data_IF_303121040539
#
_entry.id   IF_303121040539
#
_cell.length_a   1.000
_cell.length_b   1.000
_cell.length_c   1.000
_cell.angle_alpha   90.00
_cell.angle_beta   90.00
_cell.angle_gamma   90.00
#
_symmetry.space_group_name_H-M   'P 1'
#
loop_
_entity.id
_entity.type
_entity.pdbx_description
1 polymer ?
#
# COMPACT_ATOMS: atom_id res chain seq x y z
N UNK A 1 21.91 -22.92 6.99
CA UNK A 1 21.01 -21.91 6.70
C UNK A 1 19.37 -23.10 7.11
N UNK A 2 18.92 -22.28 8.28
CA UNK A 2 17.45 -22.99 8.37
C UNK A 2 16.63 -22.30 7.51
N UNK A 3 15.80 -23.37 6.74
CA UNK A 3 14.81 -23.22 6.00
C UNK A 3 13.57 -22.86 7.32
N UNK A 4 12.69 -21.59 6.83
CA UNK A 4 12.47 -21.25 7.58
C UNK A 4 10.49 -21.91 7.46
N UNK A 5 10.46 -23.05 8.36
CA UNK A 5 9.05 -23.65 8.13
C UNK A 5 7.52 -22.59 8.35
N UNK A 6 7.36 -22.10 7.10
CA UNK A 6 6.01 -21.19 7.39
C UNK A 6 4.82 -21.82 7.69
N UNK A 7 4.68 -21.64 8.84
CA UNK A 7 3.12 -22.73 9.37
C UNK A 7 1.99 -21.76 8.83
N UNK A 8 0.84 -22.15 8.82
CA UNK A 8 -0.61 -21.49 8.89
C UNK A 8 -0.34 -20.48 10.33
N UNK A 9 0.12 -20.96 11.39
CA UNK A 9 -0.13 -20.18 12.56
C UNK A 9 0.80 -18.86 12.42
N UNK A 10 2.11 -19.22 11.61
CA UNK A 10 3.19 -17.98 11.22
C UNK A 10 2.82 -17.19 10.35
N UNK A 11 1.69 -17.59 9.36
CA UNK A 11 1.11 -16.41 8.22
C UNK A 11 0.43 -15.76 8.92
N UNK A 12 -0.87 -16.49 10.26
CA UNK A 12 -2.11 -15.94 10.60
C UNK A 12 -1.36 -14.57 11.63
N UNK A 13 -0.06 -14.82 12.14
CA UNK A 13 -0.03 -13.59 12.94
C UNK A 13 1.07 -13.24 12.21
N UNK A 14 1.45 -12.91 11.43
CA UNK A 14 2.37 -11.98 10.13
C UNK A 14 0.81 -10.99 9.88
N UNK A 15 0.13 -11.56 9.79
CA UNK A 15 -1.17 -10.94 8.76
C UNK A 15 -1.95 -10.14 9.98
N UNK A 16 -1.68 -10.62 10.84
CA UNK A 16 -2.82 -9.79 12.59
C UNK A 16 -1.51 -8.71 12.86
N UNK A 17 -0.40 -8.98 12.63
CA UNK A 17 0.49 -7.93 12.70
C UNK A 17 0.52 -6.69 12.19
N UNK A 18 0.14 -7.10 10.56
CA UNK A 18 0.43 -5.71 9.97
C UNK A 18 -0.62 -5.53 9.50
N UNK A 19 -2.32 -6.00 10.35
CA UNK A 19 -3.64 -5.49 10.45
C UNK A 19 -3.22 -4.07 11.71
N UNK A 20 -2.78 -4.76 12.66
CA UNK A 20 -2.66 -3.69 13.60
C UNK A 20 -1.92 -3.03 13.30
N UNK A 21 -0.95 -3.19 12.34
CA UNK A 21 0.42 -1.61 12.29
C UNK A 21 -0.99 -0.79 11.27
N UNK A 22 -1.64 -1.35 10.22
CA UNK A 22 -2.90 -0.31 9.45
C UNK A 22 -3.39 0.08 10.15
N UNK A 23 -3.99 -0.36 10.62
CA UNK A 23 -4.60 0.32 11.85
C UNK A 23 -4.82 1.03 12.99
N UNK A 24 -3.34 1.25 13.27
CA UNK A 24 -2.85 2.55 13.98
C UNK A 24 -2.85 3.36 13.02
N UNK A 25 -2.46 3.52 11.95
CA UNK A 25 -2.21 4.80 10.56
C UNK A 25 -4.10 5.08 10.74
N UNK A 26 -4.51 4.39 10.30
CA UNK A 26 -6.19 4.35 9.76
C UNK A 26 -6.94 5.40 10.89
N UNK A 27 -6.37 4.78 12.15
CA UNK A 27 -7.69 5.11 13.19
C UNK A 27 -6.38 7.30 12.77
N UNK A 28 -5.08 7.07 12.97
CA UNK A 28 -5.22 8.92 12.84
C UNK A 28 -5.66 9.29 11.55
N UNK A 29 -5.92 8.83 10.43
CA UNK A 29 -6.60 9.68 9.31
C UNK A 29 -7.90 9.83 8.82
N UNK A 30 -8.66 8.99 9.47
CA UNK A 30 -10.29 8.34 8.64
C UNK A 30 -11.45 9.80 9.47
N UNK A 31 -10.96 10.38 10.27
CA UNK A 31 -11.12 11.79 10.58
C UNK A 31 -10.82 13.28 10.01
N UNK A 32 -10.09 12.73 9.45
CA UNK A 32 -9.01 13.73 7.95
C UNK A 32 -9.25 13.65 6.72
N UNK A 33 -9.51 15.27 6.14
CA UNK A 33 -9.68 15.00 4.21
C UNK A 33 -8.47 14.17 3.94
N UNK A 34 -9.04 13.88 2.52
CA UNK A 34 -7.67 13.13 1.78
C UNK A 34 -7.33 14.52 1.06
N UNK A 35 -6.25 15.18 0.99
CA UNK A 35 -5.64 16.30 0.46
C UNK A 35 -4.56 16.40 0.86
N UNK A 36 -4.03 17.29 0.03
CA UNK A 36 -2.49 17.64 -0.16
C UNK A 36 -2.14 17.93 1.92
N UNK A 37 -2.81 18.41 2.59
CA UNK A 37 -2.48 18.30 3.95
C UNK A 37 -2.36 16.74 5.03
N UNK A 38 -3.00 16.25 4.34
CA UNK A 38 -2.82 14.90 4.58
C UNK A 38 -1.52 14.25 4.09
N UNK A 39 -1.51 14.70 3.18
CA UNK A 39 0.20 14.53 2.08
C UNK A 39 0.82 14.50 2.93
N UNK A 40 1.05 15.75 3.43
CA UNK A 40 2.07 16.66 4.37
C UNK A 40 2.21 15.98 5.79
N UNK A 41 1.42 15.82 6.17
CA UNK A 41 1.41 15.55 7.78
C UNK A 41 1.79 13.91 7.51
N UNK A 42 1.10 13.21 6.57
CA UNK A 42 1.69 11.64 6.73
C UNK A 42 3.21 11.60 6.65
N UNK A 43 4.03 12.58 5.68
CA UNK A 43 5.29 12.76 5.77
C UNK A 43 5.77 12.93 6.47
N UNK A 44 5.59 13.79 7.11
CA UNK A 44 6.46 14.63 8.32
C UNK A 44 6.22 14.15 9.45
N UNK A 45 5.09 13.36 9.81
CA UNK A 45 5.24 12.24 11.04
C UNK A 45 5.24 10.91 10.91
N UNK A 46 4.87 10.26 10.02
CA UNK A 46 5.13 8.85 9.93
C UNK A 46 5.51 8.77 8.22
N UNK A 47 6.74 9.43 7.84
CA UNK A 47 7.56 9.09 6.82
C UNK A 47 8.72 8.65 6.27
N UNK A 48 9.21 8.28 5.40
CA UNK A 48 10.57 7.14 4.86
C UNK A 48 11.19 6.93 5.77
N UNK A 49 11.76 7.57 6.96
CA UNK A 49 12.70 6.93 7.73
C UNK A 49 11.76 6.61 9.18
N UNK A 50 10.48 6.79 9.30
CA UNK A 50 10.04 6.19 10.72
C UNK A 50 10.47 5.15 10.99
N UNK A 51 9.50 4.52 12.27
CA UNK A 51 9.38 3.31 12.44
C UNK A 51 8.59 2.63 12.26
N UNK A 52 7.16 3.41 11.63
CA UNK A 52 5.86 3.01 11.60
C UNK A 52 5.86 3.02 10.27
N UNK A 53 6.67 3.20 9.19
CA UNK A 53 6.91 3.08 8.06
C UNK A 53 7.67 1.92 7.82
N UNK A 54 8.85 1.66 8.58
CA UNK A 54 9.53 0.48 8.41
C UNK A 54 8.76 -0.91 9.12
N UNK A 55 7.82 -0.77 9.27
CA UNK A 55 7.38 -1.62 10.33
C UNK A 55 6.49 -1.75 8.90
N UNK A 56 5.68 -1.64 8.60
CA UNK A 56 4.68 -1.36 7.08
C UNK A 56 5.23 -2.45 6.15
N UNK A 57 6.55 -1.71 5.59
CA UNK A 57 7.38 -2.22 4.81
C UNK A 57 7.92 -3.74 4.57
N UNK A 58 8.42 -3.62 6.40
CA UNK A 58 8.49 -5.19 6.16
C UNK A 58 7.52 -6.08 6.21
N UNK A 59 5.99 -5.79 6.75
CA UNK A 59 4.80 -6.55 6.93
C UNK A 59 4.92 -6.68 5.28
N UNK A 60 4.93 -5.52 4.22
CA UNK A 60 4.70 -5.98 3.07
C UNK A 60 5.69 -6.64 2.06
N UNK A 61 6.93 -6.96 2.74
CA UNK A 61 8.12 -8.05 2.09
C UNK A 61 7.87 -9.14 2.84
N UNK A 62 7.47 -9.45 3.93
CA UNK A 62 7.04 -10.47 4.88
C UNK A 62 6.16 -11.07 4.05
N UNK A 63 4.79 -10.73 3.33
CA UNK A 63 3.49 -11.12 2.68
C UNK A 63 4.04 -11.73 1.60
N UNK A 64 4.71 -10.91 0.48
CA UNK A 64 4.94 -10.67 -0.51
C UNK A 64 5.81 -12.55 -0.43
N UNK A 65 6.99 -12.42 0.16
CA UNK A 65 7.70 -13.72 0.56
C UNK A 65 7.32 -14.63 0.83
N UNK A 66 6.00 -14.63 1.74
CA UNK A 66 5.54 -16.00 2.23
C UNK A 66 3.92 -15.91 1.57
N UNK A 67 3.91 -15.44 0.22
CA UNK A 67 2.53 -15.43 -0.62
C UNK A 67 1.13 -15.14 -0.36
N UNK A 68 1.20 -14.76 0.72
CA UNK A 68 -0.01 -13.55 1.09
C UNK A 68 -0.21 -12.31 0.72
N UNK A 69 0.68 -11.78 -0.02
CA UNK A 69 0.54 -10.31 -0.25
C UNK A 69 0.53 -10.57 -1.74
N UNK A 70 0.12 -10.15 -3.09
CA UNK A 70 0.47 -9.75 -4.16
C UNK A 70 0.58 -11.14 -5.03
N UNK A 71 -1.09 -11.84 -4.63
CA UNK A 71 -1.26 -13.35 -5.12
C UNK A 71 -1.60 -13.44 -6.52
N UNK A 72 -2.27 -12.61 -6.80
CA UNK A 72 -2.61 -12.15 -8.27
C UNK A 72 -1.46 -11.79 -9.48
N UNK A 73 -1.92 -12.08 -10.82
CA UNK A 73 -0.87 -11.32 -12.11
C UNK A 73 -1.49 -10.93 -12.93
N UNK A 74 -1.35 -10.01 -13.52
CA UNK A 74 -1.26 -9.68 -14.58
C UNK A 74 -0.67 -8.39 -15.65
N UNK A 75 -0.77 -8.70 -16.87
CA UNK A 75 0.16 -7.97 -17.51
C UNK A 75 1.54 -7.55 -16.74
N UNK A 76 2.20 -8.53 -15.64
CA UNK A 76 3.26 -8.33 -15.43
C UNK A 76 3.53 -7.82 -13.88
N UNK A 77 2.40 -7.45 -13.87
CA UNK A 77 1.73 -6.53 -12.38
C UNK A 77 1.13 -7.31 -11.66
N UNK A 78 1.96 -8.19 -10.45
CA UNK A 78 1.29 -8.36 -9.03
C UNK A 78 0.57 -7.66 -8.38
N UNK A 79 -0.22 -8.30 -7.90
CA UNK A 79 -1.64 -7.38 -7.22
C UNK A 79 -2.59 -8.31 -6.56
N UNK A 80 -3.10 -7.75 -5.47
CA UNK A 80 -4.17 -8.06 -4.48
C UNK A 80 -4.74 -7.41 -3.76
N UNK A 81 -5.83 -7.48 -2.66
CA UNK A 81 -6.80 -6.67 -1.92
C UNK A 81 -6.40 -8.00 -0.92
N UNK A 82 -6.04 -7.56 0.38
CA UNK A 82 -5.51 -8.19 1.52
C UNK A 82 -6.73 -8.20 2.22
N UNK A 83 -6.98 -7.04 2.54
CA UNK A 83 -8.28 -6.63 3.42
C UNK A 83 -9.12 -6.07 2.83
N UNK A 84 -10.50 -6.26 3.06
CA UNK A 84 -12.11 -5.41 2.97
C UNK A 84 -12.09 -4.12 3.85
N UNK A 85 -12.65 -3.27 3.35
CA UNK A 85 -13.27 -2.22 4.23
C UNK A 85 -13.84 -3.02 5.21
N UNK A 86 -13.38 -1.72 6.67
CA UNK A 86 -13.86 -2.84 8.06
C UNK A 86 -13.62 -1.76 8.86
N UNK A 87 -14.41 -1.72 9.95
CA UNK A 87 -14.32 -1.03 11.35
C UNK A 87 -12.97 -0.84 11.98
N UNK A 88 -13.26 -2.41 11.88
CA UNK A 88 -11.04 -2.29 12.64
C UNK A 88 -9.72 -1.12 11.71
N UNK A 89 -10.07 -0.83 10.39
CA UNK A 89 -9.63 -0.25 9.62
C UNK A 89 -10.22 0.98 9.32
N UNK A 90 -11.46 1.68 10.13
CA UNK A 90 -11.71 2.56 10.02
C UNK A 90 -12.59 3.12 8.85
N UNK A 91 -12.94 2.09 8.06
CA UNK A 91 -13.67 2.53 6.79
C UNK A 91 -12.45 1.98 5.54
N UNK A 92 -11.38 1.78 5.51
CA UNK A 92 -10.54 1.67 4.30
C UNK A 92 -10.21 0.36 3.99
N UNK A 93 -10.14 -0.12 3.21
CA UNK A 93 -9.46 -1.30 1.84
C UNK A 93 -7.90 -1.51 2.33
N UNK A 94 -7.06 -2.62 2.12
CA UNK A 94 -5.59 -2.32 1.75
C UNK A 94 -5.38 -3.48 1.06
N UNK A 95 -5.34 -2.41 -0.19
CA UNK A 95 -4.60 -3.44 -1.47
C UNK A 95 -3.02 -3.05 -1.66
N UNK A 96 -2.01 -4.04 -2.28
CA UNK A 96 -1.00 -4.19 -1.86
C UNK A 96 -0.25 -4.59 -4.03
N UNK A 97 0.08 -3.78 -4.59
CA UNK A 97 1.12 -4.42 -5.61
C UNK A 97 2.72 -3.97 -5.64
N UNK A 98 2.80 -4.67 -6.70
CA UNK A 98 4.31 -5.22 -6.77
C UNK A 98 4.49 -4.53 -8.26
N UNK A 99 5.42 -3.97 -8.80
CA UNK A 99 5.28 -3.20 -9.66
C UNK A 99 7.13 -2.84 -10.01
N UNK A 100 7.60 -3.44 -11.02
CA UNK A 100 8.54 -3.14 -11.39
C UNK A 100 8.74 -2.47 -13.08
N UNK A 101 9.34 -1.23 -13.11
CA UNK A 101 9.53 -0.43 -14.59
C UNK A 101 8.08 -0.56 -15.03
N UNK A 102 7.07 -0.37 -14.37
CA UNK A 102 5.77 -1.06 -15.35
C UNK A 102 4.97 0.13 -15.01
N UNK A 103 3.71 0.34 -16.10
CA UNK A 103 2.61 1.29 -15.60
C UNK A 103 1.44 0.40 -15.57
N UNK A 104 0.87 0.50 -14.67
CA UNK A 104 -0.78 -0.22 -14.38
C UNK A 104 -2.05 0.58 -15.40
N UNK A 105 -3.07 -0.35 -15.27
CA UNK A 105 -4.05 0.04 -15.57
C UNK A 105 -4.80 2.61 -15.25
N UNK A 106 -5.59 2.64 -15.89
CA UNK A 106 -5.71 3.43 -15.74
C UNK A 106 -7.06 3.69 -14.84
N UNK A 107 -7.10 4.44 -13.66
CA UNK A 107 -8.37 4.16 -12.61
C UNK A 107 -8.14 5.89 -12.00
N UNK A 108 -9.95 5.83 -11.69
CA UNK A 108 -10.24 6.82 -11.04
C UNK A 108 -9.83 6.94 -9.49
N UNK A 109 -10.29 7.64 -8.59
CA UNK A 109 -10.46 7.41 -6.88
C UNK A 109 -11.68 8.17 -6.26
N UNK A 110 -12.80 7.66 -6.25
CA UNK A 110 -14.38 8.22 -6.37
C UNK A 110 -13.72 9.11 -4.73
N UNK A 111 -13.56 8.18 -3.75
CA UNK A 111 -13.39 8.99 -2.36
C UNK A 111 -12.01 8.89 -2.52
N UNK A 112 -10.99 9.12 -3.09
CA UNK A 112 -9.61 9.19 -2.88
C UNK A 112 -8.63 7.95 -2.41
N UNK A 113 -7.58 8.24 -2.47
CA UNK A 113 -6.59 6.73 -1.99
C UNK A 113 -5.41 7.53 -1.18
N UNK A 114 -5.01 6.76 -0.55
CA UNK A 114 -3.86 7.01 -0.06
C UNK A 114 -2.49 5.78 0.04
N UNK A 115 -1.32 6.50 -0.18
CA UNK A 115 -0.83 5.01 -0.74
C UNK A 115 1.05 5.42 0.16
N UNK A 116 1.42 4.22 -0.06
CA UNK A 116 2.29 4.10 1.13
C UNK A 116 3.25 3.83 -0.49
N UNK A 117 4.45 4.02 -0.80
CA UNK A 117 5.85 3.66 -1.70
C UNK A 117 6.28 3.92 -1.15
N UNK A 118 6.67 1.91 -1.03
CA UNK A 118 8.19 1.53 -0.39
C UNK A 118 8.85 0.81 -1.63
N UNK A 119 9.89 1.54 -2.10
CA UNK A 119 11.11 1.25 -3.25
C UNK A 119 11.98 -0.43 -2.55
N UNK A 120 11.69 -1.35 -3.33
CA UNK A 120 12.51 -2.46 -3.00
C UNK A 120 13.76 -2.76 -4.19
N UNK A 121 13.80 -2.39 -5.24
CA UNK A 121 14.83 -2.58 -6.08
C UNK A 121 15.45 -1.28 -6.75
N UNK A 122 16.26 -0.65 -6.62
CA UNK A 122 16.97 0.50 -7.00
C UNK A 122 16.30 1.99 -6.32
N UNK A 123 16.20 2.66 -6.69
CA UNK A 123 15.80 3.79 -6.40
C UNK A 123 14.13 4.19 -7.22
N UNK A 124 13.58 3.52 -7.16
CA UNK A 124 12.48 3.13 -7.74
C UNK A 124 11.12 4.31 -7.02
N UNK A 125 10.34 4.71 -8.23
CA UNK A 125 9.37 6.04 -8.21
C UNK A 125 7.86 5.32 -8.57
N UNK A 126 6.74 5.77 -7.84
CA UNK A 126 5.76 5.85 -7.75
C UNK A 126 5.13 7.50 -8.45
N UNK A 127 4.83 7.01 -9.81
CA UNK A 127 4.46 8.50 -10.22
C UNK A 127 5.34 9.92 -10.03
N UNK A 128 6.52 9.45 -10.02
CA UNK A 128 7.68 10.82 -9.77
C UNK A 128 7.95 10.66 -8.49
N UNK A 129 7.27 10.03 -7.26
CA UNK A 129 7.63 10.03 -6.15
C UNK A 129 8.52 9.07 -5.20
N UNK A 130 9.49 9.72 -4.74
CA UNK A 130 10.36 8.49 -3.85
C UNK A 130 9.35 7.67 -2.35
N UNK A 131 9.96 6.83 -1.46
CA UNK A 131 9.58 6.61 -0.88
C UNK A 131 8.53 7.32 0.34
N UNK A 132 7.89 6.90 0.98
CA UNK A 132 7.01 7.85 1.91
C UNK A 132 5.76 7.50 0.92
N UNK A 133 4.49 8.78 1.51
CA UNK A 133 3.18 8.67 1.14
C UNK A 133 2.68 9.74 0.06
N UNK A 134 1.84 8.96 -0.76
CA UNK A 134 1.13 9.92 -1.75
C UNK A 134 -0.04 9.63 -1.70
N UNK A 135 -0.56 11.17 -1.40
CA UNK A 135 -2.23 11.30 -0.92
C UNK A 135 -3.26 11.82 -2.62
N UNK A 136 -4.12 11.08 -2.75
CA UNK A 136 -4.92 11.08 -3.83
C UNK A 136 -5.88 11.69 -3.72
N UNK A 137 -6.72 12.92 -3.98
CA UNK A 137 -7.87 13.64 -3.47
C UNK A 137 -9.00 12.76 -4.48
N UNK A 138 -10.41 12.80 -3.62
CA UNK A 138 -11.44 11.88 -4.18
C UNK A 138 -11.81 13.00 -5.75
N UNK A 139 -12.40 12.38 -6.78
CA UNK A 139 -12.15 12.39 -7.93
C UNK A 139 -10.90 12.20 -8.67
N UNK A 140 -9.91 12.15 -7.95
CA UNK A 140 -8.66 12.23 -8.68
C UNK A 140 -8.00 11.07 -9.61
N UNK A 141 -7.69 10.86 -10.83
CA UNK A 141 -7.64 9.63 -11.16
C UNK A 141 -6.05 9.92 -12.15
N UNK A 142 -5.26 8.52 -12.20
CA UNK A 142 -4.18 8.26 -12.82
C UNK A 142 -3.81 7.21 -13.53
N UNK A 143 -2.82 7.02 -14.03
CA UNK A 143 -2.16 5.88 -14.82
C UNK A 143 -0.72 5.51 -13.61
N UNK A 144 -1.05 4.59 -12.81
CA UNK A 144 -0.02 4.30 -11.40
C UNK A 144 0.98 4.05 -12.38
N UNK A 145 2.69 3.99 -12.15
CA UNK A 145 3.73 4.02 -12.83
C UNK A 145 4.59 3.93 -12.00
N UNK A 146 5.53 2.89 -11.73
CA UNK A 146 6.35 2.68 -11.33
C UNK A 146 8.16 2.86 -12.16
N UNK A 147 9.12 3.81 -11.96
CA UNK A 147 9.70 3.57 -12.51
C UNK A 147 10.95 3.56 -11.50
N UNK A 148 12.50 3.17 -12.59
CA UNK A 148 13.93 3.31 -12.26
C UNK A 148 14.04 2.20 -10.89
N UNK A 149 13.46 1.17 -11.06
CA UNK A 149 13.64 -0.03 -10.27
C UNK A 149 12.23 -0.36 -9.83
N UNK A 150 12.18 -1.57 -9.00
CA UNK A 150 10.74 -2.16 -8.25
C UNK A 150 10.22 -1.30 -6.77
N UNK A 151 8.87 -1.12 -6.52
CA UNK A 151 8.26 -1.11 -5.58
C UNK A 151 6.88 -2.05 -4.87
N UNK A 152 6.98 -1.75 -3.97
CA UNK A 152 5.31 -2.73 -3.45
C UNK A 152 4.85 -1.27 -2.96
N UNK A 153 3.75 -1.13 -3.72
CA UNK A 153 2.89 0.59 -3.37
C UNK A 153 1.43 -0.21 -3.08
N UNK A 154 1.40 0.37 -1.18
CA UNK A 154 0.26 0.00 -0.90
C UNK A 154 -0.91 0.94 -0.73
N UNK A 155 -2.44 0.37 -1.14
CA UNK A 155 -3.18 1.38 -0.96
C UNK A 155 -4.30 1.20 -0.33
N UNK A 156 -4.65 2.14 0.49
CA UNK A 156 -5.83 2.81 1.60
C UNK A 156 -7.21 3.97 1.05
N UNK A 157 -7.98 2.39 0.45
CA UNK A 157 -9.41 3.23 -0.05
C UNK A 157 -10.20 2.96 0.80
N UNK A 158 -10.71 4.18 0.70
CA UNK A 158 -12.23 4.91 1.80
C UNK A 158 -13.41 3.43 1.10
N UNK A 159 -13.90 2.73 1.78
CA UNK A 159 -15.15 1.93 1.26
C UNK A 159 -14.36 1.02 0.36
N UNK A 160 -13.44 0.88 0.04
CA UNK A 160 -12.88 0.30 -1.09
C UNK A 160 -13.20 0.84 -2.02
N UNK A 161 -13.27 1.26 -2.99
CA UNK A 161 -13.85 2.41 -3.96
C UNK A 161 -12.51 2.41 -4.88
N UNK A 162 -12.65 2.26 -6.04
CA UNK A 162 -11.65 2.34 -7.19
C UNK A 162 -12.54 2.14 -8.21
N UNK A 163 -12.16 2.89 -9.15
CA UNK A 163 -13.17 2.47 -10.99
C UNK A 163 -11.86 2.41 -11.93
N UNK A 164 -11.70 1.26 -12.46
CA UNK A 164 -10.74 0.71 -13.61
C UNK A 164 -11.31 1.62 -14.77
N UNK A 165 -10.40 2.25 -15.74
CA UNK A 165 -11.23 3.01 -16.80
C UNK A 165 -10.23 2.47 -17.95
N UNK A 166 -11.40 2.72 -19.29
CA UNK A 166 -10.45 1.99 -20.44
C UNK A 166 -9.66 2.72 -21.19
#
# INVERSE_FOLDING_TARGET
MTSHNITPEVIAQAQARFKNRLAAVTAQIHNRPINSALDEWLNANIGASTPAYLELKQSCEEGVAQGWLCEREHGGIRYGRIFKASDELHGFSVDVVDMHNIAGPHHVHPQGEVDLIMPIEGDALFDGRPAGWYVCPPGSAHRPTVSQGRALVLYLLPNGDIQFTK
#
